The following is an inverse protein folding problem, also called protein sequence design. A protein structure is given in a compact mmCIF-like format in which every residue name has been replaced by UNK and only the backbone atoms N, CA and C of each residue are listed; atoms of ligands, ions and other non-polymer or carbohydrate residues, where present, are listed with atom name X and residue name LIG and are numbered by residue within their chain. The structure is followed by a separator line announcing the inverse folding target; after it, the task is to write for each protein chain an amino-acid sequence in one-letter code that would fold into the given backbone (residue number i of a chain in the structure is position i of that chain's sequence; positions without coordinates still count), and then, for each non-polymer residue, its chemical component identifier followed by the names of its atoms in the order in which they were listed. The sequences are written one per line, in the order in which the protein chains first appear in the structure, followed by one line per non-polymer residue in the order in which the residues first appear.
data_IF_870856637929
#
_entry.id   IF_870856637929
#
_cell.length_a   1.000
_cell.length_b   1.000
_cell.length_c   1.000
_cell.angle_alpha   90.00
_cell.angle_beta   90.00
_cell.angle_gamma   90.00
#
_symmetry.space_group_name_H-M   'P 1'
#
loop_
_entity.id
_entity.type
_entity.pdbx_description
1 polymer ?
#
# COMPACT_ATOMS: atom_id res chain seq x y z
N UNK A 1 2.63 -11.25 17.64
CA UNK A 1 1.54 -11.08 16.40
C UNK A 1 1.35 -10.32 15.61
N UNK A 2 1.08 -10.57 14.41
CA UNK A 2 1.67 -9.59 12.83
C UNK A 2 -0.05 -9.06 13.24
N UNK A 3 -0.19 -7.52 13.41
CA UNK A 3 -1.88 -7.15 13.29
C UNK A 3 -2.01 -6.91 11.99
N UNK A 4 -2.89 -7.69 11.22
CA UNK A 4 -3.36 -7.05 9.94
C UNK A 4 -4.90 -6.19 10.37
N UNK A 5 -4.23 -5.18 9.75
CA UNK A 5 -5.43 -3.87 9.51
C UNK A 5 -6.51 -4.11 8.28
N UNK A 6 -7.56 -4.30 8.94
CA UNK A 6 -8.74 -4.11 7.26
C UNK A 6 -8.97 -3.01 7.36
N UNK A 7 -9.89 -2.66 6.14
CA UNK A 7 -10.10 -1.29 5.27
C UNK A 7 -11.56 -1.25 5.90
N UNK A 8 -11.90 -0.03 6.44
CA UNK A 8 -12.60 0.48 6.82
C UNK A 8 -14.17 1.04 6.04
N UNK A 9 -13.31 1.77 4.96
CA UNK A 9 -14.25 2.53 4.13
C UNK A 9 -13.62 1.94 2.43
N UNK A 10 -14.28 2.96 1.60
CA UNK A 10 -13.99 2.74 0.31
C UNK A 10 -12.71 3.10 -0.07
N UNK A 11 -12.04 4.43 0.65
CA UNK A 11 -11.34 5.09 0.04
C UNK A 11 -9.70 4.69 1.04
N UNK A 12 -9.45 3.97 1.82
CA UNK A 12 -8.81 3.46 3.27
C UNK A 12 -8.14 2.53 2.86
N UNK A 13 -8.01 1.88 2.11
CA UNK A 13 -7.53 0.55 1.07
C UNK A 13 -5.93 0.77 1.33
N UNK A 14 -5.43 1.93 0.87
CA UNK A 14 -3.64 2.17 1.12
C UNK A 14 -3.06 2.59 2.68
N UNK A 15 -4.45 2.79 3.34
CA UNK A 15 -4.33 3.02 4.96
C UNK A 15 -3.81 2.05 5.84
N UNK A 16 -4.94 0.73 5.39
CA UNK A 16 -5.15 -0.51 5.98
C UNK A 16 -3.78 -1.17 5.53
N UNK A 17 -2.90 -1.15 4.21
CA UNK A 17 -1.94 -1.94 3.90
C UNK A 17 -0.85 -1.35 4.39
N UNK A 18 -0.44 0.24 4.82
CA UNK A 18 0.20 0.92 5.58
C UNK A 18 0.13 0.75 7.06
N UNK A 19 -0.85 0.67 7.55
CA UNK A 19 -0.64 0.00 8.97
C UNK A 19 -0.62 -1.34 9.59
N UNK A 20 -0.50 -2.34 8.36
CA UNK A 20 -0.19 -3.55 8.35
C UNK A 20 1.10 -4.05 8.61
N UNK A 21 1.62 -3.23 7.46
CA UNK A 21 3.09 -3.18 7.51
C UNK A 21 4.22 -2.45 8.72
N UNK A 22 3.81 -1.41 9.07
CA UNK A 22 3.97 -0.48 10.11
C UNK A 22 4.12 -1.63 11.45
N UNK A 23 2.92 -2.51 11.36
CA UNK A 23 2.51 -3.04 12.58
C UNK A 23 3.82 -4.36 12.83
N UNK A 24 3.59 -4.70 11.44
CA UNK A 24 4.81 -6.18 11.47
C UNK A 24 6.23 -5.47 12.18
N UNK A 25 6.81 -4.03 11.53
CA UNK A 25 8.15 -4.10 12.22
C UNK A 25 8.02 -3.16 13.47
N UNK A 26 6.82 -2.91 13.75
CA UNK A 26 6.66 -2.01 15.38
C UNK A 26 5.34 -2.40 16.03
N UNK A 27 5.69 -3.88 16.99
CA UNK A 27 4.44 -4.55 16.97
C UNK A 27 3.50 -3.91 18.13
N UNK A 28 4.39 -3.19 19.18
CA UNK A 28 4.35 -2.68 20.11
C UNK A 28 3.82 -0.85 20.01
N UNK A 29 3.32 -0.85 18.53
CA UNK A 29 3.41 1.01 18.54
C UNK A 29 2.02 1.09 19.01
N UNK A 30 2.03 2.02 20.12
CA UNK A 30 0.65 2.23 20.93
C UNK A 30 -0.07 3.18 20.15
N UNK A 31 0.45 4.08 19.53
CA UNK A 31 -0.04 4.98 18.72
C UNK A 31 -0.51 4.79 17.11
N UNK A 32 -0.16 3.70 16.43
CA UNK A 32 -0.86 2.98 15.04
C UNK A 32 -2.35 3.49 14.94
N UNK A 33 -3.07 3.16 15.40
CA UNK A 33 -4.68 3.48 15.78
C UNK A 33 -5.04 5.01 15.72
N UNK A 34 -3.90 5.99 16.03
CA UNK A 34 -4.20 7.42 16.07
C UNK A 34 -3.84 8.06 14.55
N UNK A 35 -3.02 6.78 13.57
CA UNK A 35 -2.88 7.15 12.17
C UNK A 35 -4.37 7.03 11.62
N UNK A 36 -4.97 7.65 11.55
CA UNK A 36 -6.36 7.76 10.89
C UNK A 36 -6.20 8.38 9.56
N UNK A 37 -7.00 8.03 8.68
CA UNK A 37 -7.10 8.18 7.17
C UNK A 37 -7.58 9.67 6.90
N UNK A 38 -7.39 10.32 6.72
CA UNK A 38 -8.30 11.75 6.06
C UNK A 38 -9.55 11.50 5.59
N UNK A 39 -10.93 11.68 6.03
CA UNK A 39 -12.08 11.10 6.26
C UNK A 39 -12.19 11.93 4.79
N UNK A 40 -11.71 13.49 4.79
CA UNK A 40 -11.91 14.69 3.59
C UNK A 40 -11.43 14.25 2.25
N UNK A 41 -10.45 13.28 2.53
CA UNK A 41 -9.67 12.61 1.01
C UNK A 41 -10.64 12.10 0.82
N UNK A 42 -11.45 12.36 -0.84
CA UNK A 42 -12.07 11.72 -1.80
C UNK A 42 -11.37 10.98 -2.77
N UNK A 43 -10.12 10.34 -2.64
CA UNK A 43 -9.00 10.29 -3.93
C UNK A 43 -8.50 8.75 -3.29
N UNK A 44 -8.33 8.80 -1.86
CA UNK A 44 -7.37 7.34 -1.12
C UNK A 44 -5.56 7.93 -1.08
N UNK A 45 -5.06 7.01 -0.69
CA UNK A 45 -3.92 7.49 -0.92
C UNK A 45 -2.82 6.93 -2.01
N UNK A 46 -2.08 8.05 -2.61
CA UNK A 46 -0.94 7.83 -3.95
C UNK A 46 -0.34 7.08 -3.19
N UNK A 47 0.29 6.03 -4.20
CA UNK A 47 2.23 5.62 -4.00
C UNK A 47 2.95 6.70 -2.84
N UNK A 48 3.22 7.47 -3.48
CA UNK A 48 3.73 8.83 -2.82
C UNK A 48 3.32 9.14 -0.89
N UNK A 49 2.18 9.15 -0.88
CA UNK A 49 1.67 9.73 0.29
C UNK A 49 1.98 7.96 1.11
N UNK A 50 1.83 7.16 0.31
CA UNK A 50 2.29 5.78 1.36
C UNK A 50 4.28 5.67 1.61
N UNK A 51 4.76 6.02 0.76
CA UNK A 51 6.49 6.16 0.55
C UNK A 51 6.74 7.23 2.00
N UNK A 52 5.98 8.17 1.95
CA UNK A 52 6.03 9.49 2.69
C UNK A 52 5.48 9.02 4.01
N UNK A 53 4.53 8.35 4.61
CA UNK A 53 3.98 7.70 6.01
C UNK A 53 5.15 6.80 6.15
N UNK A 54 5.44 5.78 5.43
CA UNK A 54 6.13 4.59 5.60
C UNK A 54 7.62 5.49 6.22
N UNK A 55 8.64 5.98 5.31
CA UNK A 55 9.65 7.18 5.96
C UNK A 55 9.46 7.68 7.13
N UNK A 56 8.19 8.39 7.46
CA UNK A 56 8.11 8.70 8.55
C UNK A 56 8.30 8.11 9.79
N UNK A 57 8.14 6.59 9.43
CA UNK A 57 8.05 5.59 10.79
C UNK A 57 9.83 4.96 10.36
N UNK A 58 10.45 5.73 9.57
CA UNK A 58 11.72 5.31 10.25
C UNK A 58 11.92 3.76 8.57
N UNK A 59 11.24 3.72 7.73
CA UNK A 59 10.96 2.37 6.71
C UNK A 59 11.09 3.25 5.92
N UNK A 60 11.97 2.52 5.17
CA UNK A 60 12.84 2.80 3.63
C UNK A 60 12.20 2.01 2.87
N UNK A 61 11.27 2.87 1.46
CA UNK A 61 9.93 2.37 0.82
C UNK A 61 10.10 2.60 -0.79
N UNK A 62 10.60 1.57 -1.64
CA UNK A 62 10.46 2.29 -3.45
C UNK A 62 9.19 1.66 -4.04
N UNK A 63 8.54 2.59 -4.30
CA UNK A 63 7.91 1.84 -5.67
C UNK A 63 8.07 2.06 -7.06
N UNK A 64 8.09 0.54 -7.41
CA UNK A 64 8.25 0.57 -9.06
C UNK A 64 6.73 0.03 -9.73
N UNK A 65 6.96 0.04 -11.42
CA UNK A 65 6.43 -0.48 -12.14
C UNK A 65 7.03 -1.86 -12.85
N UNK A 66 6.03 -2.99 -12.31
CA UNK A 66 6.56 -4.22 -12.49
C UNK A 66 5.74 -4.80 -13.33
N UNK A 67 6.25 -5.62 -14.82
CA UNK A 67 5.90 -6.49 -15.56
C UNK A 67 5.96 -7.96 -14.99
N UNK A 68 4.68 -8.37 -15.32
CA UNK A 68 4.06 -9.95 -14.94
C UNK A 68 5.44 -11.16 -14.66
N UNK A 69 6.73 -10.88 -15.81
CA UNK A 69 7.51 -11.59 -15.49
C UNK A 69 8.71 -11.21 -14.22
N UNK A 70 8.49 -10.08 -14.03
CA UNK A 70 9.52 -9.66 -12.93
C UNK A 70 8.96 -9.61 -11.64
N UNK A 71 7.54 -9.61 -11.44
CA UNK A 71 7.18 -10.38 -10.02
C UNK A 71 8.42 -11.55 -9.44
N UNK A 72 8.70 -12.37 -10.33
CA UNK A 72 9.34 -13.50 -9.37
C UNK A 72 10.19 -13.05 -9.35
N UNK A 73 11.43 -12.27 -9.80
CA UNK A 73 12.96 -11.78 -9.34
C UNK A 73 12.60 -11.24 -8.12
N UNK A 74 11.68 -10.33 -7.59
CA UNK A 74 11.47 -9.57 -6.41
C UNK A 74 10.61 -10.43 -5.32
N UNK A 75 10.13 -11.98 -5.41
CA UNK A 75 10.14 -12.62 -4.80
C UNK A 75 11.01 -13.53 -4.33
N UNK A 76 11.93 -13.60 -5.38
CA UNK A 76 13.17 -14.47 -5.27
C UNK A 76 14.43 -13.88 -4.64
N UNK A 77 14.21 -12.53 -4.85
CA UNK A 77 15.30 -11.28 -4.37
C UNK A 77 14.92 -11.48 -2.67
N UNK A 78 16.15 -11.66 -1.74
CA UNK A 78 16.02 -11.79 -0.71
C UNK A 78 16.13 -10.14 0.38
N UNK A 79 16.08 -9.08 -0.79
CA UNK A 79 15.91 -7.45 -0.61
C UNK A 79 14.83 -7.08 0.28
N UNK A 80 13.77 -7.38 -0.52
CA UNK A 80 12.10 -6.94 0.47
C UNK A 80 11.93 -7.92 1.31
N UNK A 81 11.77 -7.85 2.60
CA UNK A 81 10.81 -8.32 3.02
C UNK A 81 9.47 -8.62 3.55
N UNK A 82 8.73 -6.89 2.83
CA UNK A 82 7.45 -6.63 3.04
C UNK A 82 7.19 -6.02 0.88
N UNK A 83 6.23 -6.67 0.92
CA UNK A 83 5.66 -6.05 -1.07
C UNK A 83 4.29 -5.26 -0.54
N UNK A 84 4.19 -4.14 -0.76
CA UNK A 84 2.59 -3.25 -0.99
C UNK A 84 2.12 -3.89 -2.53
N UNK A 85 1.12 -4.43 -3.26
CA UNK A 85 0.65 -4.44 -4.63
C UNK A 85 -0.29 -3.52 -5.02
N UNK A 86 -0.03 -2.87 -5.62
CA UNK A 86 -1.45 -2.14 -6.70
C UNK A 86 -2.06 -2.41 -7.37
N UNK A 87 -3.18 -3.20 -7.98
CA UNK A 87 -3.57 -4.01 -8.44
C UNK A 87 -4.77 -3.00 -9.07
N UNK A 88 -4.23 -2.38 -10.65
CA UNK A 88 -5.00 -1.88 -11.72
C UNK A 88 -6.05 -2.74 -12.38
N UNK A 89 -7.63 -3.61 -11.92
CA UNK A 89 -8.19 -4.37 -12.71
C UNK A 89 -8.35 -2.95 -14.24
N UNK A 90 -8.14 -3.16 -15.34
CA UNK A 90 -9.17 -2.72 -16.16
C UNK A 90 -9.65 -3.85 -17.15
N UNK A 91 -11.29 -3.02 -17.03
CA UNK A 91 -12.01 -4.29 -17.98
C UNK A 91 -12.26 -3.79 -19.20
N UNK A 92 -11.49 -5.07 -20.03
CA UNK A 92 -11.69 -4.55 -21.43
C UNK A 92 -12.78 -4.69 -22.08
N UNK A 93 -14.09 -4.30 -21.52
CA UNK A 93 -15.08 -4.51 -22.04
C UNK A 93 -15.70 -3.22 -22.60
N UNK A 94 -15.54 -2.21 -22.42
CA UNK A 94 -15.77 -1.12 -22.82
C UNK A 94 -14.24 -0.60 -23.99
N UNK A 95 -13.98 -0.32 -25.21
CA UNK A 95 -13.34 0.28 -26.24
C UNK A 95 -14.05 1.85 -26.44
N UNK A 96 -13.06 2.85 -25.72
CA UNK A 96 -13.40 4.15 -25.96
C UNK A 96 -13.64 4.25 -27.73
N UNK A 97 -14.36 5.01 -27.83
CA UNK A 97 -14.71 6.01 -29.02
C UNK A 97 -13.82 7.17 -28.52
N UNK A 98 -12.73 7.36 -29.09
CA UNK A 98 -12.17 8.74 -29.04
C UNK A 98 -13.39 9.59 -29.62
N UNK A 99 -13.66 11.01 -29.37
CA UNK A 99 -14.17 11.75 -29.74
C UNK A 99 -12.81 12.99 -29.85
#
# INVERSE_FOLDING_TARGET
MVSHYKQATLLDCGMACVKTIISYYFPKLEHLDSLQFDNNNHQGLSLFDIEDILKSYGIDADSYQIETPSLLNIWNNELHSNVIILLNYRSTTHPWTRF
#
